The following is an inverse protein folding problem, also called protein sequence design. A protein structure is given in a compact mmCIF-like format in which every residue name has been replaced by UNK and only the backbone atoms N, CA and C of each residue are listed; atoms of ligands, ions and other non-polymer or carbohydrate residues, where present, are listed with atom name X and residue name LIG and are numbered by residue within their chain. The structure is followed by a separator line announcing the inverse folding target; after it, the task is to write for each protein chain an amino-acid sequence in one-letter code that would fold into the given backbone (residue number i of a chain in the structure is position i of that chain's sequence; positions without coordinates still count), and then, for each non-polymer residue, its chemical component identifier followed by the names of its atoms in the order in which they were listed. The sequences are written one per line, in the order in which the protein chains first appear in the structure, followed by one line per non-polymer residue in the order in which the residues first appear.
data_IF_587569275620
#
_entry.id   IF_587569275620
#
_cell.length_a   1.000
_cell.length_b   1.000
_cell.length_c   1.000
_cell.angle_alpha   90.00
_cell.angle_beta   90.00
_cell.angle_gamma   90.00
#
_symmetry.space_group_name_H-M   'P 1'
#
loop_
_entity.id
_entity.type
_entity.pdbx_description
1 polymer ?
#
# COMPACT_ATOMS: atom_id res chain seq x y z
N UNK A 1 -28.03 -29.08 -12.72
CA UNK A 1 -26.89 -28.78 -13.45
C UNK A 1 -26.23 -27.71 -13.84
N UNK A 2 -25.51 -27.12 -13.15
CA UNK A 2 -24.16 -25.76 -13.16
C UNK A 2 -24.09 -25.60 -14.61
N UNK A 3 -24.23 -24.47 -14.95
CA UNK A 3 -23.23 -24.37 -16.31
C UNK A 3 -23.78 -22.91 -16.92
N UNK A 4 -22.61 -21.70 -16.53
CA UNK A 4 -22.66 -20.48 -17.20
C UNK A 4 -22.26 -19.24 -16.66
N UNK A 5 -22.30 -18.77 -15.52
CA UNK A 5 -22.30 -17.05 -16.10
C UNK A 5 -20.78 -16.71 -16.34
N UNK A 6 -20.80 -15.69 -17.64
CA UNK A 6 -19.72 -15.37 -18.19
C UNK A 6 -19.29 -14.28 -16.93
N UNK A 7 -17.61 -14.21 -16.75
CA UNK A 7 -17.62 -12.78 -16.05
C UNK A 7 -17.39 -11.98 -17.15
N UNK A 8 -18.52 -10.68 -17.19
CA UNK A 8 -18.17 -9.62 -17.59
C UNK A 8 -17.45 -8.95 -17.20
N UNK A 9 -16.80 -8.42 -17.81
CA UNK A 9 -15.60 -7.35 -18.15
C UNK A 9 -16.66 -6.24 -17.45
N UNK A 10 -16.49 -5.99 -16.47
CA UNK A 10 -16.53 -4.03 -16.07
C UNK A 10 -15.43 -3.61 -15.25
N UNK A 11 -14.20 -3.51 -16.05
CA UNK A 11 -12.99 -2.25 -15.60
C UNK A 11 -14.08 -0.80 -15.93
N UNK A 12 -14.52 -0.71 -14.82
CA UNK A 12 -14.87 0.69 -14.43
C UNK A 12 -15.27 1.63 -13.49
N UNK A 13 -14.61 2.58 -12.77
CA UNK A 13 -15.45 3.31 -11.48
C UNK A 13 -15.50 2.47 -10.51
N UNK A 14 -14.54 2.76 -9.59
CA UNK A 14 -15.26 3.35 -7.67
C UNK A 14 -16.55 4.28 -8.39
N UNK A 15 -17.32 3.56 -8.27
CA UNK A 15 -18.74 4.26 -7.87
C UNK A 15 -18.68 5.61 -6.38
N UNK A 16 -18.12 6.36 -7.22
CA UNK A 16 -18.57 7.33 -5.73
C UNK A 16 -19.83 7.80 -5.84
N UNK A 17 -20.71 6.94 -5.01
CA UNK A 17 -22.07 7.60 -4.72
C UNK A 17 -21.57 9.03 -3.99
N UNK A 18 -22.64 9.90 -4.61
CA UNK A 18 -21.84 11.31 -4.07
C UNK A 18 -21.61 11.56 -2.48
N UNK A 19 -20.13 11.40 -1.64
CA UNK A 19 -19.47 11.52 -0.54
C UNK A 19 -18.97 12.95 -0.45
N UNK A 20 -20.16 14.05 -0.09
CA UNK A 20 -19.44 15.30 0.23
C UNK A 20 -18.18 14.90 1.58
N UNK A 21 -17.22 14.94 0.44
CA UNK A 21 -15.69 14.51 1.54
C UNK A 21 -15.19 16.14 2.21
N UNK A 22 -15.25 15.50 3.86
CA UNK A 22 -15.00 16.86 3.86
C UNK A 22 -13.60 16.64 4.35
N UNK A 23 -13.04 18.04 4.40
CA UNK A 23 -11.29 17.75 4.20
C UNK A 23 -11.23 18.26 5.73
N UNK A 24 -10.60 17.50 6.95
CA UNK A 24 -10.29 18.67 8.25
C UNK A 24 -8.94 17.86 8.66
N UNK A 25 -7.97 19.28 8.67
CA UNK A 25 -6.50 18.59 8.87
C UNK A 25 -6.83 19.05 10.55
N UNK A 26 -6.59 17.49 10.92
CA UNK A 26 -6.19 16.99 12.54
C UNK A 26 -5.06 17.17 13.00
N UNK A 27 -4.20 18.11 12.10
CA UNK A 27 -2.96 19.39 12.88
C UNK A 27 -3.27 20.82 12.40
N UNK A 28 -4.51 21.31 12.90
CA UNK A 28 -4.65 22.71 13.54
C UNK A 28 -6.11 22.82 14.39
N UNK A 29 -6.20 22.24 15.32
CA UNK A 29 -7.16 22.39 16.01
C UNK A 29 -7.85 24.12 16.04
N UNK A 30 -7.02 25.29 15.24
CA UNK A 30 -7.11 26.63 15.71
C UNK A 30 -7.28 27.65 14.83
N UNK A 31 -7.49 26.89 13.28
CA UNK A 31 -6.93 28.33 12.11
C UNK A 31 -8.41 29.18 11.53
N UNK A 32 -9.37 27.94 11.46
CA UNK A 32 -10.79 28.57 10.71
C UNK A 32 -10.83 29.92 11.17
N UNK A 33 -11.26 30.19 12.83
CA UNK A 33 -11.77 31.16 13.32
C UNK A 33 -11.34 31.86 13.32
N UNK A 34 -9.78 32.12 13.15
CA UNK A 34 -8.79 33.30 13.33
C UNK A 34 -8.69 34.56 12.18
N UNK A 35 -8.77 33.56 10.98
CA UNK A 35 -7.37 34.20 10.25
C UNK A 35 -9.07 34.16 8.50
N UNK A 36 -10.23 34.08 8.62
CA UNK A 36 -11.11 34.93 7.41
C UNK A 36 -11.09 36.53 7.92
N UNK A 37 -10.33 36.71 9.22
CA UNK A 37 -10.13 38.83 8.68
C UNK A 37 -9.17 38.61 8.29
N UNK A 38 -7.97 38.57 8.88
CA UNK A 38 -6.66 38.75 9.07
C UNK A 38 -5.64 38.67 7.14
N UNK A 39 -6.42 37.78 6.11
CA UNK A 39 -5.95 37.75 5.15
C UNK A 39 -5.99 39.38 4.11
N UNK A 40 -6.63 40.38 5.07
CA UNK A 40 -6.03 41.46 4.80
C UNK A 40 -5.19 42.02 5.81
N UNK A 41 -3.83 42.79 4.65
CA UNK A 41 -2.84 42.89 4.80
C UNK A 41 -1.23 42.58 5.91
N UNK A 42 -0.23 42.09 4.65
CA UNK A 42 0.73 41.91 5.89
C UNK A 42 0.97 40.42 5.92
N UNK A 43 1.26 40.02 4.29
CA UNK A 43 2.69 38.93 4.51
C UNK A 43 2.38 37.57 5.30
N UNK A 44 2.13 36.75 5.30
CA UNK A 44 2.70 35.10 5.68
C UNK A 44 4.26 35.50 5.19
N UNK A 45 5.31 35.13 5.74
CA UNK A 45 6.60 35.24 5.59
C UNK A 45 6.42 33.84 4.59
N UNK A 46 7.99 34.11 3.47
CA UNK A 46 7.54 32.82 2.59
C UNK A 46 7.69 31.82 2.83
N UNK A 47 8.69 31.63 4.22
CA UNK A 47 9.17 30.16 4.73
C UNK A 47 7.72 29.38 5.43
N UNK A 48 7.02 30.56 6.33
CA UNK A 48 5.64 29.77 6.72
C UNK A 48 4.52 29.46 5.45
N UNK A 49 4.72 30.54 4.55
CA UNK A 49 3.88 30.02 3.37
C UNK A 49 4.57 28.51 2.33
N UNK A 50 5.99 28.72 2.65
CA UNK A 50 6.47 27.26 1.54
C UNK A 50 6.22 26.15 2.82
N UNK A 51 6.11 25.99 3.91
CA UNK A 51 5.40 24.95 5.08
C UNK A 51 4.06 24.55 5.25
N UNK A 52 3.26 25.71 4.41
CA UNK A 52 2.01 25.51 4.33
C UNK A 52 1.73 24.59 3.07
N UNK A 53 2.66 25.12 1.65
CA UNK A 53 2.40 24.06 0.76
C UNK A 53 2.94 22.66 0.96
N UNK A 54 4.39 22.92 1.65
CA UNK A 54 5.04 21.44 1.89
C UNK A 54 4.05 21.09 2.87
N UNK A 55 3.52 20.22 2.56
CA UNK A 55 2.44 19.31 3.48
C UNK A 55 3.41 18.45 4.17
N UNK A 56 3.41 18.99 5.43
CA UNK A 56 4.17 18.01 6.33
C UNK A 56 3.20 17.91 8.00
N UNK A 57 2.47 16.86 8.10
CA UNK A 57 1.22 16.19 8.56
C UNK A 57 0.66 14.94 8.26
N UNK A 58 -0.81 14.89 8.92
CA UNK A 58 -1.29 14.20 8.45
C UNK A 58 -2.65 14.72 8.30
N UNK A 59 -3.59 14.24 6.76
CA UNK A 59 -4.69 14.86 6.16
C UNK A 59 -5.95 13.95 6.73
N UNK A 60 -6.78 14.04 7.63
CA UNK A 60 -8.18 13.50 8.13
C UNK A 60 -8.76 13.80 6.95
N UNK A 61 -9.67 12.48 6.24
CA UNK A 61 -11.19 12.90 5.93
C UNK A 61 -12.30 11.93 7.31
N UNK A 62 -13.30 12.65 6.78
CA UNK A 62 -14.32 11.69 7.55
C UNK A 62 -15.78 11.79 6.57
N UNK A 63 -16.73 10.51 7.82
CA UNK A 63 -18.29 10.48 7.19
C UNK A 63 -18.72 11.85 7.24
N UNK A 64 -19.43 11.82 6.77
CA UNK A 64 -21.40 12.38 7.12
C UNK A 64 -21.05 12.47 8.68
N UNK A 65 -20.85 11.17 9.51
CA UNK A 65 -21.39 11.19 10.82
C UNK A 65 -20.19 11.23 11.73
N UNK A 66 -19.21 12.14 11.51
CA UNK A 66 -17.93 12.69 12.14
C UNK A 66 -16.84 11.70 12.45
N UNK A 67 -17.27 10.31 12.07
CA UNK A 67 -15.86 9.28 12.01
C UNK A 67 -14.99 9.76 11.30
N UNK A 68 -13.86 9.01 11.49
CA UNK A 68 -12.81 8.86 10.60
C UNK A 68 -13.25 7.74 9.12
N UNK A 69 -13.07 8.25 7.87
CA UNK A 69 -13.05 7.76 6.84
C UNK A 69 -11.48 7.23 6.50
N UNK A 70 -10.82 8.04 6.41
CA UNK A 70 -9.39 8.27 6.02
C UNK A 70 -8.18 8.91 6.56
N UNK A 71 -6.95 8.76 6.82
CA UNK A 71 -5.75 9.33 7.51
C UNK A 71 -4.54 9.10 6.14
N UNK A 72 -4.23 10.41 5.87
CA UNK A 72 -3.07 10.10 4.96
C UNK A 72 -1.56 11.19 5.30
N UNK A 73 -0.99 10.55 5.84
CA UNK A 73 0.69 10.98 6.19
C UNK A 73 1.28 11.65 5.06
N UNK A 74 1.97 12.67 5.05
CA UNK A 74 2.57 13.82 4.46
C UNK A 74 3.67 14.21 4.60
N UNK A 75 4.48 14.35 4.17
CA UNK A 75 6.06 14.56 4.42
C UNK A 75 6.66 15.56 3.08
N UNK A 76 7.23 16.55 3.34
CA UNK A 76 7.42 17.76 2.18
C UNK A 76 6.45 17.65 0.79
N UNK A 77 5.54 17.34 1.07
CA UNK A 77 3.91 17.41 0.32
C UNK A 77 3.97 16.26 -0.31
N UNK A 78 4.89 15.53 -0.18
CA UNK A 78 4.49 13.99 -0.57
C UNK A 78 4.14 12.96 0.64
N UNK A 79 2.96 12.18 0.19
CA UNK A 79 2.33 11.13 1.15
C UNK A 79 3.42 10.34 1.37
N UNK A 80 3.72 10.10 2.83
CA UNK A 80 4.74 9.33 3.54
C UNK A 80 4.74 8.89 4.68
N UNK A 81 4.48 7.36 4.59
CA UNK A 81 3.98 6.82 6.30
C UNK A 81 2.43 6.13 5.40
N UNK A 82 2.37 5.25 6.52
CA UNK A 82 1.09 4.17 6.12
C UNK A 82 -0.32 5.54 5.66
N UNK A 83 -1.11 5.24 4.65
CA UNK A 83 -2.25 5.70 4.93
C UNK A 83 -3.25 5.13 5.39
N UNK A 84 -3.99 5.30 6.12
CA UNK A 84 -5.33 4.19 6.55
C UNK A 84 -6.85 4.60 6.01
N UNK A 85 -7.32 3.93 5.63
CA UNK A 85 -8.92 3.91 5.60
C UNK A 85 -9.31 3.39 6.24
N UNK A 86 -11.33 3.30 6.92
CA UNK A 86 -11.70 2.91 7.88
C UNK A 86 -12.81 3.07 7.59
N UNK A 87 -13.64 1.75 8.40
CA UNK A 87 -15.47 1.52 7.49
C UNK A 87 -15.75 2.68 8.59
N UNK A 88 -17.83 2.86 8.80
CA UNK A 88 -18.21 3.71 9.37
C UNK A 88 -18.27 3.36 10.44
N UNK A 89 -17.87 1.48 11.35
CA UNK A 89 -17.83 1.30 12.95
C UNK A 89 -16.23 2.05 12.97
N UNK A 90 -15.53 2.26 12.32
CA UNK A 90 -14.32 3.01 13.29
C UNK A 90 -13.11 1.93 12.73
N UNK A 91 -13.64 0.42 12.51
CA UNK A 91 -12.22 -0.67 12.21
C UNK A 91 -12.10 -0.18 10.79
N UNK A 92 -10.55 -0.75 10.72
CA UNK A 92 -9.04 -0.43 9.46
C UNK A 92 -10.26 -1.56 8.29
N UNK A 93 -9.96 -0.34 7.51
CA UNK A 93 -10.56 -1.11 6.16
C UNK A 93 -9.50 -1.26 5.04
N UNK A 94 -8.33 -0.23 4.81
CA UNK A 94 -7.47 -0.20 4.24
C UNK A 94 -6.52 0.33 4.48
N UNK A 95 -4.96 -0.13 4.42
CA UNK A 95 -3.72 0.16 4.45
C UNK A 95 -2.55 0.66 3.31
N UNK A 96 -2.42 1.65 2.98
CA UNK A 96 -1.44 1.42 1.90
C UNK A 96 -0.11 2.47 2.06
N UNK A 97 1.38 1.66 2.23
CA UNK A 97 2.33 2.44 2.64
C UNK A 97 2.82 2.96 1.32
N UNK A 98 2.89 3.96 1.47
CA UNK A 98 3.65 5.33 0.53
C UNK A 98 5.01 6.00 1.68
N UNK A 99 5.97 6.11 0.01
CA UNK A 99 7.33 6.28 0.21
C UNK A 99 7.61 7.44 -0.40
N UNK A 100 7.74 8.70 -0.49
CA UNK A 100 8.05 9.73 -0.81
C UNK A 100 6.92 9.92 -2.23
N UNK A 101 5.72 9.83 -1.84
CA UNK A 101 3.94 10.25 -2.85
C UNK A 101 4.03 8.45 -3.17
N UNK A 102 4.98 7.28 -3.34
CA UNK A 102 4.81 5.97 -3.87
C UNK A 102 4.54 4.90 -3.49
N UNK A 103 3.74 4.53 -3.70
CA UNK A 103 3.21 2.77 -2.91
C UNK A 103 4.42 2.06 -3.12
N UNK A 104 5.01 1.53 -1.87
CA UNK A 104 6.59 0.50 -1.66
C UNK A 104 5.67 -0.24 -0.45
N UNK A 105 5.60 -1.17 -0.74
CA UNK A 105 5.51 -2.43 0.22
C UNK A 105 4.04 -3.14 0.49
N UNK A 106 3.34 -3.37 1.01
CA UNK A 106 2.33 -4.42 1.34
C UNK A 106 1.17 -3.34 2.01
N UNK A 107 0.04 -3.08 0.95
CA UNK A 107 -1.27 -2.15 1.15
C UNK A 107 -2.19 -3.58 1.55
N UNK A 108 -2.76 -3.50 2.56
CA UNK A 108 -3.93 -4.38 3.22
C UNK A 108 -5.19 -3.69 3.07
N UNK A 109 -5.60 -5.13 3.02
CA UNK A 109 -7.51 -4.70 2.71
C UNK A 109 -8.31 -5.24 3.88
N UNK A 110 -9.11 -5.68 4.87
CA UNK A 110 -9.65 -5.71 5.71
C UNK A 110 -11.12 -6.17 5.52
N UNK A 111 -12.13 -7.15 6.18
CA UNK A 111 -12.92 -7.16 6.09
C UNK A 111 -13.78 -6.07 7.38
N UNK A 112 -15.21 -6.02 7.47
CA UNK A 112 -15.31 -5.36 8.21
C UNK A 112 -15.58 -5.76 10.14
N UNK A 113 -15.44 -7.29 9.83
CA UNK A 113 -15.25 -8.23 10.99
C UNK A 113 -13.60 -7.78 11.27
N UNK A 114 -12.35 -7.23 10.55
CA UNK A 114 -11.43 -6.94 10.85
C UNK A 114 -10.22 -8.13 10.60
N UNK A 115 -11.08 -9.02 9.80
CA UNK A 115 -10.40 -10.46 9.48
C UNK A 115 -9.43 -9.54 7.82
N UNK A 116 -7.98 -10.09 7.41
CA UNK A 116 -7.53 -9.68 6.16
C UNK A 116 -8.36 -10.28 5.28
N UNK A 117 -8.59 -9.07 4.14
CA UNK A 117 -9.16 -9.87 2.93
C UNK A 117 -8.54 -9.48 2.35
N UNK A 118 -7.51 -8.74 2.08
CA UNK A 118 -6.34 -8.54 0.63
C UNK A 118 -5.15 -8.04 0.80
N UNK A 119 -3.95 -8.59 0.59
CA UNK A 119 -2.89 -8.01 0.63
C UNK A 119 -2.15 -7.78 -1.24
N UNK A 120 -1.73 -6.77 -0.88
CA UNK A 120 -1.46 -6.18 -2.07
C UNK A 120 -0.28 -6.18 -2.55
N UNK A 121 1.04 -6.74 -2.78
CA UNK A 121 2.92 -6.62 -2.62
C UNK A 121 2.75 -5.29 -3.60
N UNK A 122 3.25 -4.25 -3.50
CA UNK A 122 3.86 -3.17 -4.15
C UNK A 122 5.18 -3.17 -4.08
N UNK A 123 6.10 -2.69 -5.48
CA UNK A 123 7.33 -2.32 -5.53
C UNK A 123 7.52 -0.90 -6.30
N UNK A 124 8.24 -0.06 -5.72
CA UNK A 124 8.11 1.28 -6.75
C UNK A 124 7.04 1.88 -7.41
N UNK A 125 6.05 1.98 -7.00
CA UNK A 125 4.16 2.15 -7.41
C UNK A 125 3.88 0.40 -8.39
N UNK A 126 4.36 -0.16 -8.57
CA UNK A 126 3.78 -1.38 -9.35
C UNK A 126 3.20 -2.32 -8.60
N UNK A 127 2.53 -2.85 -8.85
CA UNK A 127 1.93 -4.16 -8.29
C UNK A 127 2.36 -4.75 -8.83
N UNK A 128 2.78 -5.56 -8.27
CA UNK A 128 3.69 -7.45 -8.09
C UNK A 128 2.40 -8.13 -8.09
N UNK A 129 1.64 -8.57 -7.53
CA UNK A 129 0.70 -9.53 -7.03
C UNK A 129 -0.28 -9.28 -5.98
N UNK A 130 -1.13 -9.85 -5.59
CA UNK A 130 -2.35 -10.20 -4.19
C UNK A 130 -2.77 -11.40 -4.10
N UNK A 131 -2.86 -11.32 -2.65
CA UNK A 131 -3.21 -12.63 -2.10
C UNK A 131 -4.95 -12.11 -1.36
N UNK A 132 -5.70 -12.80 -1.73
CA UNK A 132 -7.73 -12.64 -1.66
C UNK A 132 -8.03 -13.68 -0.45
N UNK A 133 -8.92 -13.52 0.31
CA UNK A 133 -8.99 -14.05 1.61
C UNK A 133 -10.82 -13.83 1.51
N UNK A 134 -11.30 -15.04 1.37
CA UNK A 134 -12.74 -15.19 1.67
C UNK A 134 -13.47 -15.16 2.72
N UNK A 135 -14.22 -14.49 3.36
CA UNK A 135 -14.85 -14.73 4.57
C UNK A 135 -16.09 -15.17 4.48
N UNK A 136 -15.54 -17.05 4.94
CA UNK A 136 -16.74 -17.86 5.13
C UNK A 136 -17.00 -18.12 6.41
N UNK A 137 -18.26 -17.46 6.78
CA UNK A 137 -18.77 -18.08 8.58
C UNK A 137 -18.56 -19.54 8.91
N UNK A 138 -17.05 -18.83 9.67
CA UNK A 138 -16.36 -20.03 10.68
C UNK A 138 -15.39 -20.83 9.85
N UNK A 139 -14.66 -20.94 8.96
CA UNK A 139 -13.46 -21.75 8.46
C UNK A 139 -12.77 -20.76 7.75
N UNK A 140 -11.14 -21.44 8.24
CA UNK A 140 -10.08 -20.73 7.23
C UNK A 140 -10.05 -20.80 5.80
N UNK A 141 -10.33 -19.68 4.96
CA UNK A 141 -9.37 -19.16 3.67
C UNK A 141 -8.71 -19.80 2.93
N UNK A 142 -9.84 -19.82 1.91
CA UNK A 142 -8.99 -20.22 1.01
C UNK A 142 -8.60 -19.17 -0.06
N UNK A 143 -7.20 -19.46 0.24
CA UNK A 143 -6.16 -17.90 -0.39
C UNK A 143 -6.51 -18.25 -2.12
N UNK A 144 -7.11 -17.09 -2.79
CA UNK A 144 -6.85 -16.72 -4.36
C UNK A 144 -5.54 -15.52 -4.29
N UNK A 145 -5.08 -16.02 -5.44
CA UNK A 145 -4.02 -15.10 -5.78
C UNK A 145 -3.91 -14.28 -7.14
N UNK A 146 -3.83 -12.88 -7.41
CA UNK A 146 -3.99 -12.29 -9.02
C UNK A 146 -2.95 -13.54 -9.88
N UNK A 147 -3.11 -13.56 -11.24
CA UNK A 147 -2.66 -14.30 -11.71
C UNK A 147 -2.01 -15.86 -12.12
N UNK A 148 -2.67 -16.60 -11.69
CA UNK A 148 -2.56 -18.37 -11.00
C UNK A 148 -1.56 -18.58 -9.63
N UNK A 149 -1.22 -17.06 -9.02
CA UNK A 149 -0.22 -17.43 -8.32
C UNK A 149 -0.89 -18.57 -7.07
N UNK A 150 -0.77 -20.25 -7.01
CA UNK A 150 -0.22 -21.06 -6.09
C UNK A 150 1.38 -21.31 -5.82
N UNK A 151 1.03 -21.58 -4.56
CA UNK A 151 1.99 -22.53 -3.96
C UNK A 151 3.00 -23.05 -4.70
N UNK A 152 1.74 -23.80 -6.13
CA UNK A 152 2.53 -24.46 -7.17
C UNK A 152 2.95 -23.88 -8.41
N UNK A 153 2.68 -22.20 -8.67
CA UNK A 153 2.78 -22.03 -9.69
C UNK A 153 4.34 -21.01 -9.58
N UNK A 154 5.53 -21.10 -10.05
CA UNK A 154 6.59 -20.98 -10.64
C UNK A 154 6.55 -19.40 -11.19
N UNK A 155 5.41 -18.68 -11.96
CA UNK A 155 5.57 -17.28 -11.85
C UNK A 155 5.57 -16.84 -10.77
N UNK A 156 5.43 -16.66 -9.94
CA UNK A 156 5.27 -15.95 -8.71
C UNK A 156 7.00 -15.33 -8.84
N UNK A 157 7.57 -16.28 -8.60
CA UNK A 157 9.35 -16.25 -8.63
C UNK A 157 9.36 -15.20 -9.28
N UNK A 158 9.47 -14.74 -10.78
CA UNK A 158 9.58 -14.14 -11.80
C UNK A 158 8.74 -12.39 -11.26
N UNK A 159 8.18 -12.56 -10.66
CA UNK A 159 7.51 -11.37 -10.12
C UNK A 159 8.01 -10.95 -8.97
N UNK A 160 8.51 -11.67 -8.31
CA UNK A 160 9.28 -11.10 -6.47
C UNK A 160 10.26 -10.71 -7.68
N UNK A 161 11.34 -11.31 -8.66
CA UNK A 161 12.50 -10.70 -8.48
C UNK A 161 11.99 -9.58 -9.46
N UNK A 162 11.48 -9.20 -10.22
CA UNK A 162 10.85 -8.38 -10.45
C UNK A 162 11.30 -8.72 -12.38
N UNK A 163 11.51 -9.98 -13.03
CA UNK A 163 12.35 -10.04 -14.07
C UNK A 163 10.95 -10.60 -15.15
N UNK A 164 11.44 -10.94 -16.07
CA UNK A 164 10.36 -11.62 -17.00
C UNK A 164 10.40 -13.25 -17.56
N UNK A 165 9.74 -13.95 -18.02
CA UNK A 165 9.87 -15.06 -17.91
C UNK A 165 10.77 -16.00 -18.72
N UNK A 166 11.43 -15.18 -19.61
CA UNK A 166 12.52 -14.97 -20.48
C UNK A 166 13.84 -14.46 -19.62
N UNK A 167 13.96 -14.16 -18.87
CA UNK A 167 15.18 -13.64 -18.05
C UNK A 167 16.32 -14.59 -18.16
N UNK A 168 17.60 -14.06 -18.44
CA UNK A 168 18.95 -14.65 -18.44
C UNK A 168 19.09 -15.47 -17.14
N UNK A 169 20.21 -16.20 -17.42
CA UNK A 169 20.90 -16.85 -15.92
C UNK A 169 21.58 -15.15 -15.46
N UNK A 170 22.03 -14.41 -16.14
CA UNK A 170 22.82 -12.95 -15.55
C UNK A 170 22.07 -12.16 -15.10
N UNK A 171 20.93 -12.06 -16.22
CA UNK A 171 19.86 -10.52 -15.64
C UNK A 171 19.28 -11.59 -14.12
N UNK A 172 19.14 -12.35 -14.25
CA UNK A 172 18.38 -13.04 -13.06
C UNK A 172 19.24 -13.01 -11.73
N UNK A 173 20.29 -12.80 -11.61
CA UNK A 173 21.96 -12.97 -10.69
C UNK A 173 21.74 -11.52 -10.29
N UNK A 174 21.86 -10.20 -11.52
CA UNK A 174 21.83 -9.11 -10.97
C UNK A 174 20.51 -8.62 -10.62
N UNK A 175 19.42 -9.24 -10.97
CA UNK A 175 18.18 -8.71 -10.06
C UNK A 175 18.34 -9.45 -8.78
N UNK A 176 18.75 -10.17 -8.39
CA UNK A 176 18.49 -10.75 -7.13
C UNK A 176 19.94 -10.22 -6.28
N UNK A 177 20.89 -9.84 -6.87
CA UNK A 177 21.53 -9.04 -6.16
C UNK A 177 21.40 -7.25 -5.68
N UNK A 178 20.82 -7.19 -6.74
CA UNK A 178 19.95 -5.71 -5.99
C UNK A 178 18.91 -5.64 -5.31
N UNK A 179 18.67 -6.65 -5.47
CA UNK A 179 17.40 -6.59 -4.53
C UNK A 179 17.64 -7.40 -2.67
N UNK A 180 18.53 -8.08 -2.74
CA UNK A 180 19.35 -8.61 -1.93
C UNK A 180 20.20 -7.57 -1.05
N UNK A 181 20.95 -6.54 -2.29
CA UNK A 181 21.29 -5.08 -1.53
C UNK A 181 20.23 -4.29 -1.37
N UNK A 182 19.27 -4.26 -1.62
CA UNK A 182 17.86 -3.15 -1.20
C UNK A 182 17.47 -3.91 0.40
N UNK A 183 17.58 -5.02 0.51
CA UNK A 183 16.38 -5.57 1.62
C UNK A 183 17.67 -6.36 2.82
N UNK A 184 18.82 -6.21 2.54
CA UNK A 184 19.73 -6.96 3.51
C UNK A 184 19.25 -6.35 4.94
N UNK A 185 19.29 -7.70 6.19
CA UNK A 185 18.88 -7.41 7.21
C UNK A 185 19.99 -6.03 7.65
N UNK A 186 21.34 -6.17 7.27
CA UNK A 186 22.13 -4.80 7.86
C UNK A 186 21.67 -3.76 7.72
N UNK A 187 20.99 -3.47 6.78
CA UNK A 187 20.72 -1.80 6.12
C UNK A 187 19.64 -1.73 7.17
N UNK A 188 18.90 -2.42 7.86
CA UNK A 188 17.30 -1.84 8.57
C UNK A 188 18.09 -2.81 9.83
N UNK A 189 19.02 -2.89 10.47
CA UNK A 189 19.51 -2.78 12.36
C UNK A 189 19.13 -1.49 12.78
N UNK A 190 19.67 -0.37 11.96
CA UNK A 190 18.91 0.73 13.17
C UNK A 190 17.42 1.15 13.12
N UNK A 191 17.05 0.42 11.95
CA UNK A 191 15.29 0.61 11.50
C UNK A 191 13.73 0.50 12.59
N UNK A 192 13.05 0.81 12.47
CA UNK A 192 11.83 0.09 13.33
C UNK A 192 11.81 -1.25 13.27
N UNK A 193 11.05 -1.76 14.09
CA UNK A 193 11.03 -3.68 14.11
C UNK A 193 9.97 -3.55 13.25
N UNK A 194 9.24 -2.87 12.64
CA UNK A 194 8.30 -3.20 11.72
C UNK A 194 9.05 -3.11 10.24
N UNK A 195 10.11 -2.08 10.28
CA UNK A 195 10.73 -1.77 8.97
C UNK A 195 11.87 -3.44 9.10
N UNK A 196 12.38 -3.35 10.13
CA UNK A 196 13.23 -5.24 10.01
C UNK A 196 12.45 -5.96 9.68
N UNK A 197 11.58 -6.01 10.32
CA UNK A 197 10.45 -7.24 9.66
C UNK A 197 10.17 -7.46 8.17
N UNK A 198 9.54 -6.29 7.78
CA UNK A 198 9.39 -6.11 6.26
C UNK A 198 10.42 -6.61 5.22
N UNK A 199 11.98 -6.16 5.97
CA UNK A 199 12.80 -6.51 5.00
C UNK A 199 13.48 -8.13 5.28
N UNK A 200 13.04 -8.61 6.36
CA UNK A 200 13.34 -10.06 6.65
C UNK A 200 12.42 -10.43 5.54
N UNK A 201 11.12 -10.49 5.85
CA UNK A 201 9.76 -11.23 5.00
C UNK A 201 10.44 -11.05 3.26
N UNK A 202 10.80 -10.10 2.78
CA UNK A 202 10.99 -9.73 1.78
C UNK A 202 12.30 -10.48 1.22
N UNK A 203 13.61 -10.49 1.79
CA UNK A 203 14.65 -11.62 2.13
C UNK A 203 14.57 -12.68 1.48
N UNK A 204 13.64 -13.19 2.50
CA UNK A 204 13.24 -14.88 2.56
C UNK A 204 12.24 -15.25 1.35
N UNK A 205 11.28 -14.29 0.93
CA UNK A 205 11.02 -14.38 -0.39
C UNK A 205 11.41 -14.17 -1.89
N UNK A 206 12.38 -13.43 -1.81
CA UNK A 206 13.71 -13.03 -2.73
C UNK A 206 14.46 -14.37 -2.72
N UNK A 207 14.98 -15.01 -1.64
CA UNK A 207 16.18 -16.12 -1.74
C UNK A 207 15.31 -17.50 -2.36
N UNK A 208 13.83 -17.50 -1.70
CA UNK A 208 13.13 -18.44 -2.36
C UNK A 208 12.60 -18.63 -4.21
N UNK A 209 12.36 -17.13 -4.31
CA UNK A 209 12.48 -16.95 -5.87
C UNK A 209 13.57 -17.43 -6.58
N UNK A 210 14.66 -16.70 -6.11
CA UNK A 210 16.20 -16.97 -6.68
C UNK A 210 16.57 -18.39 -6.51
N UNK A 211 16.56 -18.91 -6.09
CA UNK A 211 16.88 -20.55 -5.64
C UNK A 211 16.04 -21.55 -6.65
N UNK A 212 14.57 -21.05 -6.61
CA UNK A 212 13.76 -21.97 -7.42
C UNK A 212 13.84 -21.68 -9.04
N UNK A 213 14.09 -20.12 -9.44
CA UNK A 213 14.01 -20.04 -11.16
C UNK A 213 15.85 -20.41 -11.20
N UNK A 214 16.90 -20.68 -10.27
CA UNK A 214 17.60 -20.75 -10.54
C UNK A 214 17.81 -23.16 -10.74
N UNK A 215 17.51 -23.27 -10.21
CA UNK A 215 16.73 -24.47 -10.19
C UNK A 215 16.43 -25.21 -11.08
N UNK A 216 15.59 -24.25 -11.92
CA UNK A 216 14.44 -24.57 -13.09
C UNK A 216 15.18 -23.52 -14.21
N UNK A 217 16.09 -23.22 -14.56
CA UNK A 217 16.54 -22.66 -15.72
C UNK A 217 17.04 -23.88 -16.68
N UNK A 218 16.17 -24.40 -17.61
CA UNK A 218 16.44 -25.67 -18.87
C UNK A 218 17.88 -24.38 -20.08
#
# INVERSE_FOLDING_TARGET
MYGNIEPKSEINNFVETEKEVFYYLKSFSYLENIFSPILSEETLNFEEFLNFIILDGTIEEYYKNGKILMRTPFKNGLKNGKMEAFYESGKIKVEIPYNRGVVDGIAKEYFESGRLAKEIHYKNGKEMFYKSYFDNDNKQEKEKYSNGYSKDNPNRYYSILGVSKNVTKEDLKKAYYELVKKYHPDKFENSSKKEKEKAENMMKDINEAYEYLMKNFI
#
